data_IF_729437792911
#
_entry.id   IF_729437792911
#
_cell.length_a   1.000
_cell.length_b   1.000
_cell.length_c   1.000
_cell.angle_alpha   90.00
_cell.angle_beta   90.00
_cell.angle_gamma   90.00
#
_symmetry.space_group_name_H-M   'P 1'
#
loop_
_entity.id
_entity.type
_entity.pdbx_description
1 polymer ?
#
# COMPACT_ATOMS: atom_id res chain seq x y z
N UNK A 1 8.43 13.87 -12.76
CA UNK A 1 8.10 13.50 -11.05
C UNK A 1 6.38 14.09 -10.56
N UNK A 2 5.49 15.36 -11.28
CA UNK A 2 4.46 15.88 -10.69
C UNK A 2 3.15 14.71 -11.55
N UNK A 3 3.69 14.14 -12.71
CA UNK A 3 2.69 13.28 -13.32
C UNK A 3 2.33 12.44 -13.06
N UNK A 4 3.58 11.24 -12.10
CA UNK A 4 3.65 10.07 -11.53
C UNK A 4 2.90 10.54 -9.88
N UNK A 5 2.91 11.44 -9.45
CA UNK A 5 2.68 11.89 -8.21
C UNK A 5 1.04 11.98 -8.49
N UNK A 6 0.76 12.78 -9.37
CA UNK A 6 -0.86 12.79 -9.62
C UNK A 6 -1.66 10.98 -9.80
N UNK A 7 -0.98 10.48 -10.99
CA UNK A 7 -1.34 9.18 -11.34
C UNK A 7 -1.50 8.43 -9.66
N UNK A 8 -0.94 8.26 -9.01
CA UNK A 8 -0.56 7.50 -8.11
C UNK A 8 -1.72 7.87 -6.51
N UNK A 9 -1.30 9.06 -6.59
CA UNK A 9 -2.67 9.99 -5.79
C UNK A 9 -4.07 9.93 -6.57
N UNK A 10 -4.38 9.91 -7.80
CA UNK A 10 -5.72 9.59 -8.32
C UNK A 10 -6.03 8.01 -8.40
N UNK A 11 -4.84 7.17 -8.33
CA UNK A 11 -5.29 5.38 -8.05
C UNK A 11 -6.01 5.22 -7.06
N UNK A 12 -4.52 5.82 -5.69
CA UNK A 12 -4.80 5.41 -4.21
C UNK A 12 -6.54 6.49 -3.93
N UNK A 13 -6.89 7.63 -4.44
CA UNK A 13 -8.18 7.98 -3.80
C UNK A 13 -9.41 6.88 -5.15
N UNK A 14 -9.30 6.45 -6.01
CA UNK A 14 -9.77 5.55 -6.68
C UNK A 14 -10.47 4.20 -5.80
N UNK A 15 -9.28 4.15 -5.52
CA UNK A 15 -9.03 2.83 -4.15
C UNK A 15 -10.25 3.29 -2.80
N UNK A 16 -9.64 4.25 -2.69
CA UNK A 16 -10.45 4.96 -1.65
C UNK A 16 -11.87 4.85 -1.74
N UNK A 17 -11.80 5.41 -3.12
CA UNK A 17 -13.75 6.01 -3.33
C UNK A 17 -14.59 3.64 -3.36
N UNK A 18 -13.39 3.05 -3.77
CA UNK A 18 -13.89 1.63 -3.93
C UNK A 18 -13.89 1.19 -2.42
N UNK A 19 -13.07 1.32 -1.49
CA UNK A 19 -13.58 0.91 -0.15
C UNK A 19 -14.52 1.61 0.78
N UNK A 20 -14.94 2.93 0.34
CA UNK A 20 -16.29 3.22 1.12
C UNK A 20 -17.15 2.86 -0.12
N UNK A 21 -17.32 2.75 -1.16
CA UNK A 21 -18.67 1.96 -1.81
C UNK A 21 -19.04 0.60 -1.26
N UNK A 22 -17.15 -0.22 -1.35
CA UNK A 22 -18.07 -1.43 -0.39
C UNK A 22 -18.78 -1.50 0.91
N UNK A 23 -18.20 -0.55 1.83
CA UNK A 23 -18.70 -0.18 3.37
C UNK A 23 -19.95 0.20 3.24
N UNK A 24 -19.94 1.24 2.41
CA UNK A 24 -21.88 1.71 2.52
C UNK A 24 -22.69 0.50 1.74
N UNK A 25 -22.36 -0.41 0.67
CA UNK A 25 -23.18 -1.09 0.04
C UNK A 25 -23.27 -2.47 1.19
N UNK A 26 -22.51 -3.01 2.41
CA UNK A 26 -22.98 -3.25 3.40
C UNK A 26 -24.06 -3.85 3.81
N UNK A 27 -25.56 -2.87 4.09
CA UNK A 27 -26.22 -3.06 4.25
C UNK A 27 -27.33 -4.08 3.53
N UNK A 28 -27.00 -4.39 2.40
CA UNK A 28 -27.39 -5.72 1.50
C UNK A 28 -27.34 -7.07 1.60
N UNK A 29 -26.14 -7.43 1.81
CA UNK A 29 -25.50 -8.61 1.49
C UNK A 29 -24.14 -9.16 2.34
N UNK A 30 -24.54 -9.73 3.14
CA UNK A 30 -24.38 -11.22 3.88
C UNK A 30 -23.70 -10.58 5.09
N UNK A 31 -23.53 -9.64 5.52
CA UNK A 31 -23.31 -9.67 7.38
C UNK A 31 -21.99 -8.81 7.28
N UNK A 32 -21.51 -8.58 8.32
CA UNK A 32 -19.92 -7.51 8.67
C UNK A 32 -18.80 -8.00 7.83
N UNK A 33 -18.04 -7.45 7.85
CA UNK A 33 -16.84 -7.35 7.20
C UNK A 33 -15.74 -9.10 7.25
N UNK A 34 -15.74 -9.01 9.04
CA UNK A 34 -15.56 -10.20 9.44
C UNK A 34 -16.09 -11.52 8.78
N UNK A 35 -17.26 -11.48 8.50
CA UNK A 35 -17.87 -12.64 8.06
C UNK A 35 -17.66 -12.97 6.02
N UNK A 36 -17.85 -11.77 5.87
CA UNK A 36 -17.08 -11.77 4.03
C UNK A 36 -15.76 -12.16 4.19
N UNK A 37 -14.92 -11.59 5.24
CA UNK A 37 -13.49 -12.96 5.20
C UNK A 37 -13.24 -13.62 5.69
N UNK A 38 -14.20 -14.19 6.28
CA UNK A 38 -14.92 -16.06 6.69
C UNK A 38 -14.49 -16.63 5.61
N UNK A 39 -15.70 -16.06 4.69
CA UNK A 39 -16.27 -16.44 3.82
C UNK A 39 -14.99 -16.47 2.35
N UNK A 40 -14.52 -15.65 2.13
CA UNK A 40 -12.92 -15.44 1.65
C UNK A 40 -12.10 -16.58 1.90
N UNK A 41 -11.77 -17.12 3.26
CA UNK A 41 -10.57 -18.14 3.42
C UNK A 41 -11.11 -19.22 3.40
N UNK A 42 -12.37 -20.05 3.31
CA UNK A 42 -12.88 -20.58 2.51
C UNK A 42 -12.87 -21.05 1.15
N UNK A 43 -12.29 -19.96 0.07
CA UNK A 43 -11.76 -20.49 -0.92
C UNK A 43 -10.63 -20.49 -1.56
N UNK A 44 -10.03 -21.51 -2.47
CA UNK A 44 -8.70 -21.34 -2.14
C UNK A 44 -7.95 -20.29 -2.05
N UNK A 45 -8.63 -19.70 -3.65
CA UNK A 45 -7.78 -18.26 -4.52
C UNK A 45 -8.08 -17.65 -3.41
N UNK A 46 -9.41 -17.00 -3.05
CA UNK A 46 -9.38 -15.96 -1.96
C UNK A 46 -8.10 -15.75 -0.40
N UNK A 47 -8.25 -17.50 -0.17
CA UNK A 47 -6.67 -17.61 1.10
C UNK A 47 -5.46 -17.00 -0.06
N UNK A 48 -5.32 -17.27 -1.27
CA UNK A 48 -4.26 -16.84 -2.16
C UNK A 48 -4.18 -15.48 -2.58
N UNK A 49 -5.14 -15.04 -2.81
CA UNK A 49 -4.91 -13.52 -3.39
C UNK A 49 -4.93 -12.52 -1.58
N UNK A 50 -4.82 -13.07 -0.61
CA UNK A 50 -4.75 -12.50 0.85
C UNK A 50 -3.35 -12.69 1.34
N UNK A 51 -3.16 -13.57 0.82
CA UNK A 51 -1.27 -13.97 0.55
C UNK A 51 -0.43 -13.40 -0.05
N UNK A 52 -1.25 -13.03 -1.32
CA UNK A 52 -0.57 -12.19 -2.35
C UNK A 52 -0.84 -10.92 -1.78
N UNK A 53 -1.57 -9.80 -1.09
CA UNK A 53 -1.60 -8.92 -0.70
C UNK A 53 -1.04 -8.54 0.37
N UNK A 54 -0.59 -9.85 1.66
CA UNK A 54 0.31 -9.56 2.89
C UNK A 54 1.43 -9.43 2.19
N UNK A 55 2.03 -10.91 1.71
CA UNK A 55 3.53 -10.65 0.90
C UNK A 55 3.93 -9.29 0.34
N UNK A 56 3.16 -8.79 -0.30
CA UNK A 56 3.03 -7.78 -0.71
C UNK A 56 3.58 -6.19 -0.20
N UNK A 57 2.72 -6.29 0.82
CA UNK A 57 2.81 -5.38 1.85
C UNK A 57 3.77 -5.76 2.84
N UNK A 58 4.73 -6.74 3.06
CA UNK A 58 5.83 -6.98 3.54
C UNK A 58 6.87 -6.69 2.54
N UNK A 59 7.01 -7.00 1.05
CA UNK A 59 8.20 -6.23 0.54
C UNK A 59 7.32 -4.84 0.65
N UNK A 60 7.06 -4.32 0.35
CA UNK A 60 6.77 -2.70 0.62
C UNK A 60 6.89 -2.18 2.27
N UNK A 61 7.04 -2.97 2.98
CA UNK A 61 7.43 -2.83 4.45
C UNK A 61 9.08 -2.90 4.04
N UNK A 62 10.06 -3.57 3.81
CA UNK A 62 11.33 -3.74 3.70
C UNK A 62 11.70 -2.57 2.91
N UNK A 63 10.73 -2.26 1.55
CA UNK A 63 11.56 -1.43 0.60
C UNK A 63 11.61 0.07 1.92
N UNK A 64 10.86 0.25 2.77
CA UNK A 64 10.19 2.07 3.33
C UNK A 64 11.42 1.65 4.45
N UNK A 65 11.97 0.13 4.88
CA UNK A 65 12.87 0.32 5.69
C UNK A 65 14.39 0.56 5.14
N UNK A 66 14.20 -0.13 3.91
CA UNK A 66 15.68 0.21 3.21
C UNK A 66 15.68 1.70 2.79
N UNK A 67 14.73 2.59 2.24
CA UNK A 67 14.71 4.10 1.73
C UNK A 67 14.53 4.51 3.22
N UNK A 68 13.98 4.71 4.21
CA UNK A 68 14.12 5.62 5.52
C UNK A 68 15.47 5.43 6.24
N UNK A 69 15.89 6.85 6.70
CA UNK A 69 17.02 6.54 7.69
C UNK A 69 16.72 6.37 8.84
N UNK A 70 15.62 6.46 9.34
CA UNK A 70 15.21 6.37 10.94
C UNK A 70 14.34 4.94 10.79
N UNK A 71 14.85 4.15 11.28
CA UNK A 71 13.80 2.79 12.04
C UNK A 71 12.21 3.05 12.16
N UNK A 72 12.33 4.51 13.12
CA UNK A 72 11.22 4.62 13.58
C UNK A 72 10.04 4.60 12.65
N UNK A 73 10.90 6.13 12.05
CA UNK A 73 9.78 6.39 10.79
C UNK A 73 9.41 5.27 9.65
N UNK A 74 10.46 4.20 9.26
CA UNK A 74 9.98 3.67 8.50
C UNK A 74 8.69 2.69 9.32
N UNK A 75 9.11 2.10 10.40
CA UNK A 75 8.09 1.52 11.24
C UNK A 75 6.28 2.03 11.51
N UNK A 76 6.62 3.81 11.34
CA UNK A 76 5.61 4.70 11.18
C UNK A 76 4.91 4.46 9.96
N UNK A 77 5.39 4.22 8.90
CA UNK A 77 5.12 4.05 7.42
C UNK A 77 4.95 2.61 7.48
N UNK A 78 5.33 1.64 7.82
CA UNK A 78 5.28 0.53 7.00
C UNK A 78 4.08 -0.42 8.06
N UNK A 79 4.45 -0.44 9.25
CA UNK A 79 3.39 -1.27 10.39
C UNK A 79 1.47 -0.50 9.80
N UNK A 80 1.24 0.45 9.30
CA UNK A 80 -0.26 0.64 9.41
C UNK A 80 -0.75 0.04 8.06
N UNK A 81 0.24 -0.20 7.14
CA UNK A 81 -0.03 -0.56 5.63
C UNK A 81 -1.00 -2.29 5.63
N UNK A 82 -0.09 -2.85 6.96
CA UNK A 82 -1.15 -4.04 6.96
C UNK A 82 -2.49 -3.92 7.53
N UNK A 83 -2.68 -2.74 8.19
CA UNK A 83 -4.22 -2.55 8.77
C UNK A 83 -5.17 -1.82 7.62
N UNK A 84 -4.62 -0.43 7.17
CA UNK A 84 -5.27 0.71 6.14
C UNK A 84 -4.83 0.09 4.89
N UNK A 85 -4.45 -1.06 4.48
CA UNK A 85 -3.44 -1.52 3.02
C UNK A 85 -2.72 -0.59 2.27
N UNK A 86 -3.52 -0.74 1.09
CA UNK A 86 -2.58 0.06 -0.19
C UNK A 86 -2.87 1.55 -0.33
N UNK A 87 -3.85 2.15 0.38
CA UNK A 87 -4.24 3.53 0.57
C UNK A 87 -2.84 4.30 1.40
N UNK A 88 -2.70 3.55 2.08
CA UNK A 88 -1.38 3.91 3.16
C UNK A 88 -0.30 4.30 2.64
N UNK A 89 0.05 3.22 1.63
CA UNK A 89 1.10 2.94 0.83
C UNK A 89 0.99 4.21 -0.28
N UNK A 90 -0.08 4.40 -0.62
CA UNK A 90 -0.09 5.03 -1.72
C UNK A 90 0.17 6.88 -1.44
N UNK A 91 -0.14 6.94 -0.05
CA UNK A 91 0.06 8.17 0.69
C UNK A 91 1.78 8.14 0.76
N UNK A 92 2.16 7.20 1.22
CA UNK A 92 4.06 6.86 1.45
C UNK A 92 4.41 7.33 0.53
N UNK A 93 4.23 6.96 -0.62
CA UNK A 93 4.63 7.10 -2.34
C UNK A 93 4.64 8.57 -2.62
N UNK A 94 3.56 9.14 -2.24
CA UNK A 94 3.21 10.41 -2.69
C UNK A 94 4.37 11.44 -2.67
N UNK A 95 4.31 11.42 -0.79
CA UNK A 95 5.15 12.12 -0.41
C UNK A 95 6.56 11.42 -0.57
N UNK A 96 7.23 10.49 -0.15
CA UNK A 96 8.62 10.38 -0.39
C UNK A 96 9.10 9.95 -1.97
N UNK A 97 8.38 10.50 -3.27
CA UNK A 97 8.60 10.20 -4.05
C UNK A 97 9.69 10.81 -4.88
N UNK A 98 9.42 12.46 -4.23
CA UNK A 98 10.66 13.18 -4.77
C UNK A 98 12.23 12.74 -4.28
N UNK A 99 12.19 12.46 -2.77
CA UNK A 99 13.00 12.10 -1.85
C UNK A 99 13.95 10.74 -2.62
N UNK A 100 12.97 9.83 -3.14
CA UNK A 100 13.46 8.85 -4.05
C UNK A 100 14.20 9.26 -4.94
N UNK A 101 13.30 9.56 -5.99
CA UNK A 101 13.60 9.93 -7.25
C UNK A 101 15.37 10.83 -7.28
N UNK A 102 15.26 11.80 -6.35
CA UNK A 102 16.75 12.36 -5.93
C UNK A 102 17.88 11.38 -5.71
N UNK A 103 17.51 10.22 -4.83
CA UNK A 103 18.20 9.57 -4.49
C UNK A 103 18.59 8.42 -5.54
N UNK A 104 17.60 8.13 -6.75
CA UNK A 104 17.71 6.95 -7.64
C UNK A 104 18.53 8.09 -8.73
N UNK A 105 18.71 9.28 -8.81
CA UNK A 105 19.39 10.38 -9.98
C UNK A 105 20.64 10.59 -9.46
N UNK A 106 20.73 10.31 -8.06
CA UNK A 106 22.76 10.46 -8.04
C UNK A 106 23.80 9.15 -9.02
N UNK A 107 24.50 9.62 -9.68
CA UNK A 107 25.61 8.49 -10.39
C UNK A 107 26.39 8.18 -9.22
N UNK A 108 26.14 7.23 -9.15
CA UNK A 108 27.22 6.31 -8.19
C UNK A 108 28.31 5.84 -8.38
N UNK A 109 28.27 5.87 -9.73
CA UNK A 109 29.45 5.56 -10.51
C UNK A 109 30.80 6.11 -10.01
N UNK A 110 32.05 5.86 -9.45
CA UNK A 110 32.95 6.60 -9.63
C UNK A 110 33.13 6.69 -11.33
N UNK A 111 33.56 8.00 -11.86
CA UNK A 111 34.12 8.25 -13.13
C UNK A 111 35.54 7.90 -13.32
N UNK A 112 36.01 7.10 -13.47
CA UNK A 112 36.95 6.33 -13.73
C UNK A 112 37.87 7.57 -14.77
#
# INVERSE_FOLDING_TARGET
MNVLRATIGIVGLALLGLVIWAAVAMPDLHGSFFDQLAVLTTLPWGVATLADLYVGFLFFAVLVFLTERSWVVAALWAVPVFVLGNIWAALWLVIRLPHLAKQLSKPDWPAS
#
